data_IF_447600139171
#
_entry.id   IF_447600139171
#
_cell.length_a   1.000
_cell.length_b   1.000
_cell.length_c   1.000
_cell.angle_alpha   90.00
_cell.angle_beta   90.00
_cell.angle_gamma   90.00
#
_symmetry.space_group_name_H-M   'P 1'
#
loop_
_entity.id
_entity.type
_entity.pdbx_description
1 polymer ?
#
# COMPACT_ATOMS: atom_id res chain seq x y z
N UNK A 1 21.04 23.14 15.59
CA UNK A 1 19.56 22.53 15.81
C UNK A 1 18.68 22.92 15.12
N UNK A 2 18.31 22.37 13.73
CA UNK A 2 17.09 22.90 12.56
C UNK A 2 16.10 21.97 12.86
N UNK A 3 14.83 23.08 13.08
CA UNK A 3 13.59 22.41 13.65
C UNK A 3 12.96 22.72 12.06
N UNK A 4 13.16 21.17 11.41
CA UNK A 4 12.23 21.58 10.28
C UNK A 4 10.70 21.46 10.59
N UNK A 5 9.96 22.46 9.78
CA UNK A 5 8.71 22.89 9.84
C UNK A 5 8.17 21.96 9.14
N UNK A 6 6.59 21.34 9.65
CA UNK A 6 5.56 20.19 9.16
C UNK A 6 4.57 21.26 8.67
N UNK A 7 4.04 20.69 7.36
CA UNK A 7 3.37 21.87 6.51
C UNK A 7 1.87 22.37 6.33
N UNK A 8 1.84 22.17 8.28
CA UNK A 8 0.92 23.54 8.32
C UNK A 8 1.28 24.25 9.95
N UNK A 9 2.21 24.70 10.22
CA UNK A 9 3.27 25.00 11.30
C UNK A 9 3.19 24.54 12.54
N UNK A 10 2.64 23.74 12.63
CA UNK A 10 3.10 22.75 13.82
C UNK A 10 4.48 22.12 13.87
N UNK A 11 5.21 22.44 14.85
CA UNK A 11 6.49 21.76 14.95
C UNK A 11 6.49 20.22 14.53
N UNK A 12 7.13 19.68 14.31
CA UNK A 12 7.39 17.92 13.35
C UNK A 12 7.38 17.26 15.03
N UNK A 13 8.06 18.17 16.19
CA UNK A 13 8.21 17.73 17.53
C UNK A 13 7.37 17.48 18.52
N UNK A 14 6.35 18.06 18.04
CA UNK A 14 4.80 18.50 18.94
C UNK A 14 4.04 17.47 18.56
N UNK A 15 4.13 17.12 17.19
CA UNK A 15 3.14 16.21 16.69
C UNK A 15 3.57 14.27 17.08
N UNK A 16 5.08 14.35 17.01
CA UNK A 16 5.62 13.60 17.62
C UNK A 16 5.46 13.34 19.30
N UNK A 17 5.40 13.90 20.09
CA UNK A 17 4.75 13.99 21.21
C UNK A 17 3.33 13.89 21.76
N UNK A 18 2.56 14.17 20.71
CA UNK A 18 1.28 13.67 20.82
C UNK A 18 0.65 12.34 21.06
N UNK A 19 1.77 11.87 19.35
CA UNK A 19 1.43 10.52 18.79
C UNK A 19 2.25 9.23 19.91
N UNK A 20 2.95 9.87 20.55
CA UNK A 20 4.16 9.05 21.05
C UNK A 20 5.03 8.30 20.31
N UNK A 21 5.50 8.64 19.11
CA UNK A 21 6.46 8.69 18.10
C UNK A 21 7.34 9.05 18.16
N UNK A 22 9.08 8.38 17.75
CA UNK A 22 10.04 9.70 17.76
C UNK A 22 10.00 10.38 16.64
N UNK A 23 10.54 11.56 16.59
CA UNK A 23 11.08 12.54 15.81
C UNK A 23 11.34 12.06 14.00
N UNK A 24 12.10 10.65 14.54
CA UNK A 24 12.55 10.02 13.27
C UNK A 24 11.60 9.57 12.49
N UNK A 25 10.96 8.87 13.37
CA UNK A 25 9.32 8.80 12.33
C UNK A 25 8.41 9.26 11.86
N UNK A 26 8.16 10.12 12.47
CA UNK A 26 7.72 11.24 11.86
C UNK A 26 7.77 12.10 10.24
N UNK A 27 9.55 12.30 10.63
CA UNK A 27 10.07 12.57 9.30
C UNK A 27 10.18 11.86 8.36
N UNK A 28 10.07 10.24 8.81
CA UNK A 28 10.21 9.48 7.43
C UNK A 28 9.01 8.82 7.33
N UNK A 29 7.88 8.92 7.75
CA UNK A 29 6.67 9.21 7.26
C UNK A 29 6.42 10.39 6.58
N UNK A 30 6.44 11.37 6.30
CA UNK A 30 6.79 13.12 5.64
C UNK A 30 7.42 12.32 4.63
N UNK A 31 8.58 12.10 4.34
CA UNK A 31 9.30 11.77 3.71
C UNK A 31 8.58 10.92 2.32
N UNK A 32 8.02 9.61 2.71
CA UNK A 32 7.51 8.71 2.13
C UNK A 32 5.26 8.95 1.69
N UNK A 33 5.27 10.20 2.18
CA UNK A 33 3.89 10.28 2.37
C UNK A 33 3.09 10.45 1.16
N UNK A 34 3.40 10.59 0.06
CA UNK A 34 2.78 10.67 -1.51
C UNK A 34 2.75 8.87 -1.71
N UNK A 35 3.71 8.12 -1.41
CA UNK A 35 3.76 6.96 -1.54
C UNK A 35 2.66 6.23 -0.59
N UNK A 36 2.54 6.26 0.42
CA UNK A 36 1.73 5.88 1.24
C UNK A 36 0.40 6.50 1.31
N UNK A 37 0.04 7.70 0.84
CA UNK A 37 -1.02 8.22 0.41
C UNK A 37 -1.95 7.36 -0.96
N UNK A 38 -0.63 6.99 -2.24
CA UNK A 38 -1.14 6.78 -3.28
C UNK A 38 -1.39 5.37 -3.32
N UNK A 39 -0.53 4.45 -2.18
CA UNK A 39 -0.91 2.92 -1.92
C UNK A 39 -2.17 2.73 -1.74
N UNK A 40 -2.58 3.78 -0.32
CA UNK A 40 -3.50 3.85 0.10
C UNK A 40 -5.43 4.15 -0.78
N UNK A 41 -4.95 4.79 -2.01
CA UNK A 41 -6.24 4.66 -2.50
C UNK A 41 -6.11 3.71 -3.66
N UNK A 42 -5.21 3.50 -4.17
CA UNK A 42 -5.08 2.33 -5.28
C UNK A 42 -4.79 0.96 -4.99
N UNK A 43 -4.79 0.62 -3.79
CA UNK A 43 -4.43 -0.70 -3.37
C UNK A 43 -5.40 -1.21 -2.55
N UNK A 44 -6.58 -0.15 -1.85
CA UNK A 44 -7.80 -0.93 -1.12
C UNK A 44 -7.01 -1.45 0.18
N UNK A 45 -5.87 -1.05 0.69
CA UNK A 45 -5.29 -1.34 2.11
C UNK A 45 -6.16 -1.66 2.77
N UNK A 46 -6.04 -2.73 3.62
CA UNK A 46 -6.94 -3.16 5.04
C UNK A 46 -6.61 -2.02 5.55
N UNK A 47 -7.48 -1.47 6.45
CA UNK A 47 -6.96 -0.42 7.40
C UNK A 47 -6.10 -0.64 8.31
N UNK A 48 -6.06 -1.96 8.81
CA UNK A 48 -5.21 -2.60 9.42
C UNK A 48 -3.52 -2.67 9.09
N UNK A 49 -3.27 -2.80 7.85
CA UNK A 49 -2.45 -3.08 7.09
C UNK A 49 -0.98 -2.21 7.21
N UNK A 50 -0.09 -2.90 7.79
CA UNK A 50 1.23 -1.45 8.17
C UNK A 50 2.47 -1.45 7.25
N UNK A 51 2.35 -2.52 6.20
CA UNK A 51 3.27 -3.04 5.63
C UNK A 51 3.59 -2.70 4.23
N UNK A 52 4.04 -2.13 3.40
CA UNK A 52 3.89 -2.05 1.80
C UNK A 52 4.82 -2.77 1.27
N UNK A 53 4.38 -4.09 1.14
CA UNK A 53 5.67 -5.37 0.99
C UNK A 53 4.86 -5.56 -0.51
N UNK A 54 4.85 -5.57 -2.11
CA UNK A 54 4.61 -5.99 -2.96
C UNK A 54 5.59 -6.86 -3.53
N UNK A 55 5.01 -8.16 -4.18
CA UNK A 55 6.18 -9.00 -4.46
C UNK A 55 7.11 -8.48 -5.57
N UNK A 56 7.94 -8.95 -5.89
CA UNK A 56 8.85 -8.08 -7.30
C UNK A 56 8.24 -8.21 -8.29
N UNK A 57 7.44 -9.80 -8.57
CA UNK A 57 6.75 -10.38 -10.09
C UNK A 57 5.09 -10.23 -9.59
N UNK A 58 4.53 -9.73 -8.11
CA UNK A 58 3.16 -9.45 -8.00
C UNK A 58 2.57 -9.25 -8.73
N UNK A 59 2.60 -7.62 -9.57
CA UNK A 59 1.74 -7.25 -10.10
C UNK A 59 1.12 -7.71 -11.70
N UNK A 60 2.82 -8.34 -12.16
CA UNK A 60 2.84 -8.98 -13.81
C UNK A 60 2.32 -9.92 -13.25
N UNK A 61 2.25 -11.37 -12.34
CA UNK A 61 1.64 -12.51 -12.18
C UNK A 61 0.00 -12.00 -12.19
N UNK A 62 -0.59 -11.34 -11.34
CA UNK A 62 -2.12 -11.00 -10.83
C UNK A 62 -2.37 -10.05 -11.57
N UNK A 63 -1.81 -9.30 -12.94
CA UNK A 63 -2.61 -8.88 -14.35
C UNK A 63 -2.57 -10.39 -15.19
N UNK A 64 -1.43 -10.60 -15.13
CA UNK A 64 -2.03 -12.07 -16.06
C UNK A 64 -2.86 -12.71 -16.17
N UNK A 65 -2.85 -13.65 -14.56
CA UNK A 65 -3.99 -14.53 -14.56
C UNK A 65 -5.40 -13.76 -14.09
N UNK A 66 -5.80 -12.34 -14.06
CA UNK A 66 -6.44 -11.61 -13.73
C UNK A 66 -7.12 -11.31 -15.33
N UNK A 67 -6.47 -11.32 -16.29
CA UNK A 67 -6.44 -11.53 -18.15
C UNK A 67 -7.42 -13.14 -17.98
N UNK A 68 -6.46 -14.20 -17.64
CA UNK A 68 -6.85 -15.25 -17.93
C UNK A 68 -8.73 -15.38 -17.22
N UNK A 69 -8.60 -15.20 -16.55
CA UNK A 69 -9.76 -15.09 -15.07
C UNK A 69 -10.54 -14.40 -15.77
N UNK A 70 -10.76 -13.41 -16.42
CA UNK A 70 -11.76 -12.23 -17.45
C UNK A 70 -11.97 -13.59 -18.88
N UNK A 71 -11.34 -13.96 -19.59
CA UNK A 71 -11.06 -14.57 -20.71
C UNK A 71 -12.43 -16.01 -20.37
N UNK A 72 -11.89 -16.75 -19.32
CA UNK A 72 -12.42 -17.86 -18.80
C UNK A 72 -13.95 -17.46 -18.20
N UNK A 73 -14.31 -16.41 -17.89
CA UNK A 73 -15.23 -15.89 -17.49
C UNK A 73 -16.51 -15.99 -18.70
N UNK A 74 -15.69 -15.28 -19.58
CA UNK A 74 -16.17 -14.70 -20.89
C UNK A 74 -16.86 -16.01 -21.59
N UNK A 75 -16.53 -17.39 -20.94
CA UNK A 75 -16.92 -18.51 -22.03
C UNK A 75 -17.92 -19.32 -20.98
N UNK A 76 -18.58 -18.04 -19.54
CA UNK A 76 -19.30 -18.84 -18.68
C UNK A 76 -18.94 -20.21 -18.15
N UNK A 77 -17.73 -20.46 -18.17
CA UNK A 77 -16.81 -21.58 -17.12
C UNK A 77 -16.62 -21.58 -15.65
N UNK A 78 -17.35 -21.96 -14.70
CA UNK A 78 -17.66 -21.67 -13.43
C UNK A 78 -15.68 -22.03 -12.73
N UNK A 79 -15.16 -21.00 -12.46
CA UNK A 79 -13.66 -21.17 -11.75
C UNK A 79 -13.61 -21.15 -10.38
N UNK A 80 -13.03 -21.87 -10.00
CA UNK A 80 -13.04 -22.24 -8.46
C UNK A 80 -11.28 -21.45 -7.83
N UNK A 81 -11.58 -21.33 -6.80
CA UNK A 81 -10.17 -20.81 -5.91
C UNK A 81 -8.77 -21.48 -6.39
N UNK A 82 -8.72 -23.05 -5.92
CA UNK A 82 -7.86 -24.20 -6.21
C UNK A 82 -7.46 -23.58 -7.99
N UNK A 83 -8.36 -23.83 -8.87
CA UNK A 83 -8.06 -23.06 -9.87
C UNK A 83 -7.22 -21.88 -10.71
N UNK A 84 -7.23 -21.18 -10.09
CA UNK A 84 -6.81 -19.84 -10.11
C UNK A 84 -5.60 -19.63 -9.31
N UNK A 85 -5.33 -20.62 -8.26
CA UNK A 85 -4.18 -21.11 -7.72
C UNK A 85 -2.93 -21.41 -8.49
N UNK A 86 -3.15 -22.71 -9.36
CA UNK A 86 -2.86 -23.43 -10.27
C UNK A 86 -2.00 -22.46 -11.18
N UNK A 87 -2.48 -21.41 -12.07
CA UNK A 87 -2.34 -20.51 -12.90
C UNK A 87 -1.63 -19.31 -12.29
N UNK A 88 -1.85 -18.98 -10.97
CA UNK A 88 -0.60 -18.08 -10.28
C UNK A 88 0.72 -18.48 -10.44
#
# INVERSE_FOLDING_TARGET
>A
MGSGKGEEGKKQAVVAKEHGVAHSTIAAILKDKENILKCWVQLQLAPSRKRLRLGDYQQKIDSAVLTWLKDVRAQIVPVSGLMIQEKA
#
